data_IF_421865953493
#
_entry.id   IF_421865953493
#
_cell.length_a   1.000
_cell.length_b   1.000
_cell.length_c   1.000
_cell.angle_alpha   90.00
_cell.angle_beta   90.00
_cell.angle_gamma   90.00
#
_symmetry.space_group_name_H-M   'P 1'
#
loop_
_entity.id
_entity.type
_entity.pdbx_description
1 polymer ?
#
# COMPACT_ATOMS: atom_id res chain seq x y z
N UNK A 1 12.94 -3.11 4.19
CA UNK A 1 11.53 -2.24 4.53
C UNK A 1 11.59 -0.88 4.66
N UNK A 2 10.55 -0.29 4.31
CA UNK A 2 10.09 0.85 4.22
C UNK A 2 10.71 2.00 5.71
N UNK A 3 11.76 2.90 5.63
CA UNK A 3 12.19 3.67 6.34
C UNK A 3 11.26 4.92 7.32
N UNK A 4 10.36 4.77 8.07
CA UNK A 4 9.17 5.45 8.76
C UNK A 4 8.29 4.38 9.21
N UNK A 5 7.46 5.16 10.43
CA UNK A 5 6.79 4.29 11.50
C UNK A 5 5.48 3.61 10.68
N UNK A 6 5.16 4.22 9.85
CA UNK A 6 3.79 3.48 9.13
C UNK A 6 4.13 2.42 8.42
N UNK A 7 3.42 1.51 8.39
CA UNK A 7 3.31 0.28 7.65
C UNK A 7 4.55 -0.79 8.94
N UNK A 8 5.78 0.05 9.02
CA UNK A 8 7.03 -0.73 9.55
C UNK A 8 6.94 -1.17 11.07
N UNK A 9 5.81 -0.31 12.25
CA UNK A 9 5.73 -0.98 13.44
C UNK A 9 4.62 -2.17 13.53
N UNK A 10 3.56 -1.94 12.34
CA UNK A 10 2.56 -3.12 12.04
C UNK A 10 3.34 -4.37 11.87
N UNK A 11 3.86 -3.97 10.89
CA UNK A 11 5.36 -5.53 10.31
C UNK A 11 5.95 -5.50 12.12
N UNK A 12 6.71 -5.14 12.41
CA UNK A 12 7.21 -5.43 13.40
C UNK A 12 6.61 -6.30 14.85
N UNK A 13 5.33 -5.29 14.97
CA UNK A 13 4.46 -6.27 15.84
C UNK A 13 3.94 -7.58 15.64
N UNK A 14 3.24 -7.69 14.10
CA UNK A 14 3.30 -8.89 13.74
C UNK A 14 3.90 -9.86 13.54
N UNK A 15 5.46 -9.08 13.35
CA UNK A 15 6.76 -10.78 13.55
C UNK A 15 6.42 -11.04 15.00
N UNK A 16 6.35 -9.75 15.82
CA UNK A 16 6.59 -10.64 17.38
C UNK A 16 5.69 -10.89 17.78
N UNK A 17 4.21 -11.93 16.75
CA UNK A 17 3.16 -12.07 17.58
C UNK A 17 2.48 -11.92 17.51
N UNK A 18 1.95 -10.45 17.47
CA UNK A 18 0.39 -9.79 18.03
C UNK A 18 -0.38 -9.82 16.88
N UNK A 19 -1.38 -10.26 16.86
CA UNK A 19 -2.43 -10.75 16.26
C UNK A 19 -2.79 -9.54 14.77
N UNK A 20 -3.41 -9.52 13.96
CA UNK A 20 -3.50 -8.50 13.01
C UNK A 20 -4.03 -7.85 13.44
N UNK A 21 -5.70 -8.06 13.88
CA UNK A 21 -6.93 -7.15 15.28
C UNK A 21 -6.24 -6.43 16.19
N UNK A 22 -5.64 -6.81 16.70
CA UNK A 22 -4.70 -6.14 18.11
C UNK A 22 -3.88 -5.04 17.98
N UNK A 23 -3.30 -5.07 16.74
CA UNK A 23 -2.34 -4.35 16.39
C UNK A 23 -2.18 -2.69 16.60
N UNK A 24 -3.59 -2.28 16.63
CA UNK A 24 -3.32 -0.95 16.71
C UNK A 24 -3.78 -0.51 17.88
N UNK A 25 -4.09 -1.41 18.68
CA UNK A 25 -4.84 -1.09 20.02
C UNK A 25 -3.62 -1.56 21.10
N UNK A 26 -2.10 -2.04 20.27
CA UNK A 26 -1.05 -2.13 20.86
C UNK A 26 -0.39 -0.73 20.76
N UNK A 27 -0.52 -0.85 19.61
CA UNK A 27 0.48 0.44 19.32
C UNK A 27 0.06 1.75 19.97
N UNK A 28 -1.26 1.91 20.38
CA UNK A 28 -1.49 3.08 21.03
C UNK A 28 -1.04 3.18 22.41
N UNK A 29 -0.19 2.10 23.02
CA UNK A 29 0.34 2.27 24.32
C UNK A 29 1.99 2.74 24.16
N UNK A 30 2.61 3.03 24.87
CA UNK A 30 3.83 3.36 25.20
C UNK A 30 4.69 2.14 25.17
N UNK A 31 4.39 0.89 25.67
CA UNK A 31 4.79 -0.22 25.88
C UNK A 31 4.39 -0.99 24.52
N UNK A 32 3.37 -1.01 24.01
CA UNK A 32 3.19 -1.22 22.59
C UNK A 32 3.98 -0.73 21.32
N UNK A 33 4.77 0.50 21.68
CA UNK A 33 5.46 1.05 20.77
C UNK A 33 6.63 0.80 20.92
N UNK A 34 6.93 0.56 22.28
CA UNK A 34 8.52 0.04 23.00
C UNK A 34 8.49 -1.19 22.42
N UNK A 35 7.90 -2.22 22.59
CA UNK A 35 7.99 -3.54 21.56
C UNK A 35 7.65 -3.58 20.09
N UNK A 36 7.41 -2.89 19.39
CA UNK A 36 7.49 -2.74 18.16
C UNK A 36 9.23 -2.36 17.83
N UNK A 37 9.74 -1.12 18.70
CA UNK A 37 10.94 -0.76 18.37
C UNK A 37 12.05 -2.15 18.68
N UNK A 38 11.75 -2.26 20.21
CA UNK A 38 12.68 -3.87 20.04
C UNK A 38 12.72 -4.96 19.22
N UNK A 39 11.69 -5.15 18.26
CA UNK A 39 11.30 -5.73 17.40
C UNK A 39 12.52 -5.29 16.59
N UNK A 40 12.20 -4.10 15.78
CA UNK A 40 13.33 -3.79 14.83
C UNK A 40 14.42 -3.70 14.98
N UNK A 41 15.31 -3.28 16.35
CA UNK A 41 16.11 -3.39 16.46
C UNK A 41 16.75 -4.76 16.62
N UNK A 42 15.93 -6.26 16.15
CA UNK A 42 16.38 -7.30 16.52
C UNK A 42 16.08 -7.55 14.70
N UNK A 43 15.65 -7.57 14.04
CA UNK A 43 15.09 -7.38 12.97
C UNK A 43 16.63 -6.48 11.83
N UNK A 44 16.94 -4.83 12.59
CA UNK A 44 17.69 -4.05 11.73
C UNK A 44 18.96 -4.27 10.94
N UNK A 45 19.76 -5.51 11.61
CA UNK A 45 20.74 -5.61 11.08
C UNK A 45 20.91 -6.64 9.82
N UNK A 46 19.33 -6.98 9.44
CA UNK A 46 18.88 -7.86 7.92
C UNK A 46 18.38 -7.17 6.86
N UNK A 47 17.96 -5.66 7.54
CA UNK A 47 16.70 -4.68 6.65
C UNK A 47 17.71 -3.94 5.65
N UNK A 48 17.52 -4.22 4.29
CA UNK A 48 17.39 -2.79 3.45
C UNK A 48 16.39 -2.08 3.63
N UNK A 49 16.60 -0.72 3.98
CA UNK A 49 15.71 0.01 4.06
C UNK A 49 15.33 1.10 3.00
N UNK A 50 14.43 1.21 2.22
CA UNK A 50 13.79 1.96 1.39
C UNK A 50 13.19 3.20 1.84
N UNK A 51 12.90 4.42 1.18
CA UNK A 51 12.07 5.51 1.06
C UNK A 51 11.16 5.55 0.06
N UNK A 52 11.72 5.91 -1.04
CA UNK A 52 10.80 6.04 -2.50
C UNK A 52 10.23 4.49 -3.19
N UNK A 53 9.40 4.68 -3.05
CA UNK A 53 8.10 3.72 -3.52
C UNK A 53 8.88 2.36 -4.96
N UNK A 54 9.79 3.46 -6.00
CA UNK A 54 10.05 2.91 -6.86
C UNK A 54 11.70 1.89 -6.32
N UNK A 55 12.08 1.85 -4.88
CA UNK A 55 13.37 1.02 -4.87
C UNK A 55 13.25 -0.82 -4.30
N UNK A 56 11.71 -0.87 -3.73
CA UNK A 56 11.85 -2.16 -3.68
C UNK A 56 11.83 -3.04 -5.14
N UNK A 57 10.89 -2.73 -6.03
CA UNK A 57 10.96 -3.56 -7.04
C UNK A 57 12.70 -3.80 -7.97
N UNK A 58 13.54 -2.74 -7.75
CA UNK A 58 14.53 -2.71 -7.87
C UNK A 58 15.66 -3.36 -7.09
N UNK A 59 15.73 -3.02 -5.79
CA UNK A 59 16.22 -4.59 -4.82
C UNK A 59 16.38 -6.06 -5.14
N UNK A 60 14.72 -5.98 -5.30
CA UNK A 60 14.32 -7.28 -5.25
C UNK A 60 14.82 -7.97 -7.17
N UNK A 61 14.66 -6.96 -7.52
CA UNK A 61 14.95 -7.29 -9.39
C UNK A 61 16.36 -7.70 -9.43
N UNK A 62 17.20 -6.97 -8.80
CA UNK A 62 18.85 -7.30 -8.39
C UNK A 62 19.15 -8.24 -7.61
N UNK A 63 18.79 -8.61 -7.04
CA UNK A 63 18.95 -9.69 -5.59
C UNK A 63 19.36 -9.05 -4.35
N UNK A 64 19.34 -7.70 -4.34
CA UNK A 64 19.60 -7.06 -3.35
C UNK A 64 19.08 -7.76 -2.16
N UNK A 65 18.12 -7.96 -2.16
CA UNK A 65 16.95 -8.12 -1.40
C UNK A 65 16.09 -9.48 -1.35
N UNK A 66 15.86 -10.96 -0.97
CA UNK A 66 14.96 -11.63 -1.15
C UNK A 66 13.69 -11.87 -1.01
N UNK A 67 13.18 -10.51 -0.26
CA UNK A 67 11.90 -10.03 0.34
C UNK A 67 11.60 -8.32 0.49
N UNK A 68 11.08 -8.02 0.49
CA UNK A 68 10.55 -6.40 1.30
C UNK A 68 8.75 -6.32 0.94
N UNK A 69 8.87 -5.22 2.24
CA UNK A 69 7.54 -4.41 1.84
C UNK A 69 7.43 -3.72 0.63
N UNK A 70 6.45 -3.20 0.04
CA UNK A 70 6.46 -2.71 -1.39
C UNK A 70 5.03 -2.51 -2.04
N UNK A 71 4.97 -1.19 -2.28
CA UNK A 71 3.38 -0.85 -2.73
C UNK A 71 3.23 -1.92 -4.05
N UNK A 72 1.81 -2.24 -3.79
CA UNK A 72 1.40 -3.93 -4.97
C UNK A 72 1.18 -2.75 -6.21
N UNK A 73 1.15 -2.18 -6.41
CA UNK A 73 0.94 -1.11 -7.79
C UNK A 73 2.47 -1.17 -8.60
N UNK A 74 3.58 -1.08 -7.79
CA UNK A 74 5.00 -1.09 -8.04
C UNK A 74 5.59 -2.22 -8.26
N UNK A 75 5.15 -3.54 -7.68
CA UNK A 75 5.80 -4.60 -8.07
C UNK A 75 4.84 -4.53 -8.74
N UNK A 76 3.29 -4.80 -9.29
CA UNK A 76 2.65 -5.26 -10.28
C UNK A 76 2.94 -4.80 -12.02
N UNK A 77 3.73 -3.84 -11.65
CA UNK A 77 4.38 -3.20 -12.88
C UNK A 77 5.15 -3.87 -13.45
N UNK A 78 6.26 -4.63 -12.70
CA UNK A 78 7.36 -5.26 -13.31
C UNK A 78 7.71 -6.82 -13.21
N UNK A 79 6.21 -7.40 -12.31
CA UNK A 79 6.00 -8.89 -11.68
C UNK A 79 6.40 -9.78 -12.59
N UNK A 80 6.07 -9.49 -13.75
CA UNK A 80 5.90 -10.55 -15.27
C UNK A 80 7.42 -10.58 -15.61
N UNK A 81 8.42 -9.59 -15.30
CA UNK A 81 9.66 -9.54 -15.85
C UNK A 81 10.42 -9.96 -14.72
N UNK A 82 10.28 -9.69 -13.95
CA UNK A 82 11.22 -10.27 -12.70
C UNK A 82 11.32 -11.09 -11.79
N UNK A 83 10.21 -11.87 -12.54
CA UNK A 83 9.53 -13.42 -11.33
C UNK A 83 9.01 -12.96 -9.93
N UNK A 84 8.34 -11.45 -9.95
CA UNK A 84 8.16 -11.66 -7.97
C UNK A 84 6.80 -11.53 -8.42
N UNK A 85 6.59 -12.31 -6.72
CA UNK A 85 5.38 -12.53 -6.34
C UNK A 85 4.90 -11.75 -5.29
N UNK A 86 3.20 -11.17 -5.61
CA UNK A 86 3.20 -10.71 -4.09
C UNK A 86 2.65 -11.75 -3.27
N UNK A 87 2.89 -11.50 -1.93
CA UNK A 87 1.97 -12.39 -0.65
C UNK A 87 0.77 -11.08 0.16
N UNK A 88 -0.18 -11.95 0.30
CA UNK A 88 -1.15 -10.51 0.99
C UNK A 88 -1.37 -10.92 2.16
N UNK A 89 -0.55 -12.22 2.60
CA UNK A 89 -0.80 -12.50 4.49
C UNK A 89 0.13 -11.50 4.94
N UNK A 90 -0.70 -10.72 5.84
CA UNK A 90 -0.16 -9.88 6.64
C UNK A 90 -0.10 -8.52 6.20
N UNK A 91 -0.54 -8.53 4.80
CA UNK A 91 -0.84 -7.41 3.93
C UNK A 91 -1.45 -5.98 4.96
N UNK A 92 -1.16 -4.90 4.25
CA UNK A 92 -1.71 -3.98 4.94
C UNK A 92 -2.58 -3.50 3.96
N UNK A 93 -3.84 -2.85 3.87
CA UNK A 93 -4.21 -1.68 2.99
C UNK A 93 -4.59 -0.43 3.60
N UNK A 94 -4.53 0.71 3.09
CA UNK A 94 -4.78 2.28 2.99
C UNK A 94 -5.57 2.74 2.12
N UNK A 95 -6.19 3.90 2.34
CA UNK A 95 -6.56 4.29 1.40
C UNK A 95 -6.38 5.92 0.93
N UNK A 96 -6.16 6.00 -0.71
CA UNK A 96 -5.29 7.34 -0.72
C UNK A 96 -6.68 8.31 -1.05
N UNK A 97 -6.30 9.42 -0.79
CA UNK A 97 -7.55 10.65 -1.10
C UNK A 97 -7.49 11.80 -1.82
N UNK A 98 -7.91 12.60 -2.41
CA UNK A 98 -7.97 13.87 -3.30
C UNK A 98 -7.77 14.76 -2.05
N UNK A 99 -6.87 15.51 -1.94
CA UNK A 99 -7.26 16.69 -1.15
C UNK A 99 -7.30 18.31 -2.64
N UNK A 100 -7.97 19.27 -1.65
CA UNK A 100 -8.04 20.65 -2.59
C UNK A 100 -7.67 21.49 -1.41
N UNK A 101 -6.33 22.03 -1.77
CA UNK A 101 -5.56 22.85 -0.98
C UNK A 101 -6.14 24.04 -0.22
N UNK A 102 -6.22 24.68 0.54
CA UNK A 102 -6.54 25.56 1.27
C UNK A 102 -6.10 26.64 0.59
N UNK A 103 -7.27 27.92 0.36
CA UNK A 103 -6.26 29.51 -0.39
C UNK A 103 -6.66 29.17 -2.12
N UNK A 104 -7.01 28.64 -2.63
CA UNK A 104 -7.87 28.20 -4.30
C UNK A 104 -8.61 29.75 -4.38
N UNK A 105 -8.29 30.26 -5.66
CA UNK A 105 -9.75 30.45 -6.03
C UNK A 105 -10.85 29.77 -6.30
N UNK A 106 -12.02 30.42 -6.29
CA UNK A 106 -13.37 29.64 -6.32
C UNK A 106 -13.65 28.71 -7.29
N UNK A 107 -13.30 29.21 -8.28
CA UNK A 107 -13.18 28.71 -10.06
C UNK A 107 -12.15 27.07 -10.15
N UNK A 108 -10.94 27.62 -9.50
CA UNK A 108 -9.77 26.40 -9.57
C UNK A 108 -10.52 25.08 -8.41
N UNK A 109 -10.87 25.65 -7.58
CA UNK A 109 -11.64 25.08 -6.60
C UNK A 109 -13.02 23.73 -6.80
N UNK A 110 -13.38 24.62 -7.82
CA UNK A 110 -14.51 24.18 -8.47
C UNK A 110 -14.30 22.71 -9.75
N UNK A 111 -13.54 23.66 -10.37
CA UNK A 111 -12.92 22.41 -11.24
C UNK A 111 -12.10 21.20 -10.68
N UNK A 112 -11.67 21.35 -9.80
CA UNK A 112 -10.95 20.39 -8.89
C UNK A 112 -12.08 19.12 -8.57
N UNK A 113 -13.05 19.76 -7.85
CA UNK A 113 -14.29 18.86 -7.44
C UNK A 113 -14.75 18.36 -8.73
N UNK A 114 -15.19 19.04 -9.82
CA UNK A 114 -15.74 18.22 -10.80
C UNK A 114 -14.30 17.21 -11.66
N UNK A 115 -13.36 17.71 -11.71
CA UNK A 115 -12.30 16.59 -12.05
C UNK A 115 -11.90 15.25 -10.81
N UNK A 116 -12.56 15.49 -9.11
CA UNK A 116 -12.75 14.54 -8.35
C UNK A 116 -14.05 13.73 -8.92
N UNK A 117 -15.18 14.28 -8.74
CA UNK A 117 -16.68 13.53 -9.28
C UNK A 117 -16.17 12.47 -10.70
N UNK A 118 -15.46 13.14 -11.34
CA UNK A 118 -15.03 12.47 -12.87
C UNK A 118 -14.43 11.23 -12.52
N UNK A 119 -13.31 11.59 -11.43
CA UNK A 119 -12.29 9.91 -11.20
C UNK A 119 -13.14 9.24 -10.00
N UNK A 120 -14.29 9.42 -9.73
CA UNK A 120 -15.14 8.40 -9.09
C UNK A 120 -15.95 7.95 -9.14
N UNK A 121 -16.35 8.00 -10.67
CA UNK A 121 -17.08 7.17 -11.85
C UNK A 121 -16.59 5.73 -11.28
N UNK A 122 -17.73 4.75 -11.69
CA UNK A 122 -17.48 3.44 -11.58
C UNK A 122 -15.92 2.88 -12.52
N UNK A 123 -16.52 3.12 -13.82
CA UNK A 123 -15.89 3.13 -15.39
C UNK A 123 -14.78 3.74 -15.47
N UNK A 124 -14.29 5.14 -14.79
CA UNK A 124 -13.20 5.65 -14.65
C UNK A 124 -12.39 4.55 -13.47
N UNK A 125 -12.85 4.64 -12.13
CA UNK A 125 -11.94 3.66 -11.48
C UNK A 125 -11.60 2.49 -11.97
N UNK A 126 -12.24 1.91 -12.55
CA UNK A 126 -12.25 0.48 -13.63
C UNK A 126 -11.23 0.63 -14.69
N UNK A 127 -11.18 1.70 -15.42
CA UNK A 127 -10.16 1.79 -16.38
C UNK A 127 -8.51 2.19 -15.54
N UNK A 128 -8.82 3.17 -14.16
CA UNK A 128 -7.46 3.16 -13.39
C UNK A 128 -7.09 2.13 -12.95
N UNK A 129 -7.57 1.07 -12.23
CA UNK A 129 -7.23 -0.28 -11.89
C UNK A 129 -6.52 -1.26 -12.95
N UNK A 130 -7.23 -0.99 -13.68
CA UNK A 130 -6.64 -2.25 -15.23
C UNK A 130 -5.32 -1.63 -15.61
N UNK A 131 -4.81 -0.55 -14.99
CA UNK A 131 -3.18 0.35 -15.54
C UNK A 131 -2.23 0.36 -14.16
N UNK A 132 -2.97 0.53 -12.88
CA UNK A 132 -1.78 0.53 -11.92
C UNK A 132 -2.86 -0.51 -10.89
N UNK A 133 -2.42 -1.60 -11.01
CA UNK A 133 -3.17 -2.62 -9.72
C UNK A 133 -3.50 -2.02 -8.43
N UNK A 134 -3.94 -1.06 -8.21
CA UNK A 134 -4.61 -0.63 -7.33
C UNK A 134 -6.58 -0.83 -6.70
N UNK A 135 -7.25 -1.47 -6.00
CA UNK A 135 -8.13 -1.16 -5.72
C UNK A 135 -9.01 -0.14 -6.38
N UNK A 136 -10.36 -1.08 -6.49
CA UNK A 136 -11.04 1.13 -6.43
C UNK A 136 -11.73 1.36 -5.12
N UNK A 137 -11.80 2.56 -4.99
CA UNK A 137 -12.96 2.93 -3.55
C UNK A 137 -14.67 2.56 -4.06
N UNK A 138 -14.67 2.61 -5.18
CA UNK A 138 -16.22 2.10 -5.28
C UNK A 138 -16.06 1.23 -5.55
N UNK A 139 -17.20 0.68 -5.00
CA UNK A 139 -17.78 -1.02 -4.88
C UNK A 139 -18.27 -1.54 -6.30
N UNK A 140 -18.75 -0.53 -7.33
CA UNK A 140 -19.60 -0.85 -8.39
C UNK A 140 -18.55 -0.54 -9.32
N UNK A 141 -16.66 -0.55 -9.56
CA UNK A 141 -16.01 -0.27 -10.58
C UNK A 141 -15.92 -1.91 -10.47
N UNK A 142 -15.63 -2.47 -8.87
CA UNK A 142 -15.38 -4.03 -9.22
C UNK A 142 -16.17 -4.79 -9.70
N UNK A 143 -17.15 -4.56 -10.20
CA UNK A 143 -18.04 -5.47 -11.01
C UNK A 143 -17.34 -5.43 -12.63
N UNK A 144 -17.12 -4.43 -13.03
CA UNK A 144 -16.54 -3.87 -14.26
C UNK A 144 -15.32 -4.44 -14.76
N UNK A 145 -14.47 -4.93 -13.79
CA UNK A 145 -12.88 -5.37 -13.49
C UNK A 145 -13.00 -6.89 -14.21
N UNK A 146 -12.26 -6.93 -14.96
CA UNK A 146 -11.76 -8.51 -15.60
C UNK A 146 -11.66 -9.44 -15.06
N UNK A 147 -12.16 -10.49 -14.34
CA UNK A 147 -11.58 -11.42 -13.46
C UNK A 147 -10.15 -11.76 -12.97
N UNK A 148 -9.37 -11.93 -13.94
CA UNK A 148 -7.77 -11.88 -13.96
C UNK A 148 -6.70 -10.57 -13.15
N UNK A 149 -7.92 -9.87 -13.41
CA UNK A 149 -7.25 -8.06 -12.54
C UNK A 149 -8.18 -8.90 -11.08
N UNK A 150 -9.05 -8.71 -10.85
CA UNK A 150 -9.75 -8.59 -9.67
C UNK A 150 -8.85 -9.76 -8.88
N UNK A 151 -8.85 -10.98 -9.01
CA UNK A 151 -7.75 -12.01 -8.11
C UNK A 151 -6.62 -11.60 -7.75
N UNK A 152 -6.27 -10.30 -7.99
CA UNK A 152 -4.72 -9.67 -7.74
C UNK A 152 -4.72 -8.59 -7.03
N UNK A 153 -6.03 -8.01 -6.58
CA UNK A 153 -6.18 -6.65 -6.29
C UNK A 153 -6.34 -7.08 -4.00
N UNK A 154 -5.98 -6.03 -3.87
CA UNK A 154 -6.49 -6.19 -2.34
C UNK A 154 -7.27 -5.82 -2.03
N UNK A 155 -8.35 -6.08 -2.27
CA UNK A 155 -9.93 -5.92 -2.14
C UNK A 155 -10.43 -7.22 -2.84
N UNK A 156 -9.66 -8.30 -3.35
CA UNK A 156 -10.74 -9.66 -3.70
C UNK A 156 -10.40 -10.61 -2.47
N UNK A 157 -9.69 -10.44 -1.23
CA UNK A 157 -9.58 -11.21 -0.13
C UNK A 157 -10.75 -10.90 1.22
#
# INVERSE_FOLDING_TARGET
MRKGAKYTLEFALMADGVAPKDVYKVLASKDGQNRAFKKLDELKPSIQWWEAGAQPPQYLASGDVVMSSAYNGRIAAVQKESNLKIVWNGGIYDFDAWAIPKGLSKEKADAAKKFMQFTLQPEQQSVYSQNIAYGPANKAAMSLLPAAVKADMPTAA
#
